data_IF_930871081615
#
_entry.id   IF_930871081615
#
_cell.length_a   1.000
_cell.length_b   1.000
_cell.length_c   1.000
_cell.angle_alpha   90.00
_cell.angle_beta   90.00
_cell.angle_gamma   90.00
#
_symmetry.space_group_name_H-M   'P 1'
#
loop_
_entity.id
_entity.type
_entity.pdbx_description
1 polymer ?
#
# COMPACT_ATOMS: atom_id res chain seq x y z
N UNK A 1 -14.34 17.37 -13.77
CA UNK A 1 -13.30 16.57 -13.74
C UNK A 1 -12.54 16.52 -13.24
N UNK A 2 -12.32 16.20 -11.37
CA UNK A 2 -11.37 16.24 -10.70
C UNK A 2 -10.38 15.14 -11.13
N UNK A 3 -9.40 15.27 -11.10
CA UNK A 3 -8.27 14.02 -11.11
C UNK A 3 -7.43 14.12 -9.64
N UNK A 4 -7.88 12.93 -8.92
CA UNK A 4 -6.74 12.92 -8.17
C UNK A 4 -5.59 12.16 -7.87
N UNK A 5 -4.69 12.62 -7.74
CA UNK A 5 -3.13 11.98 -7.75
C UNK A 5 -2.76 11.51 -6.51
N UNK A 6 -1.98 10.67 -6.23
CA UNK A 6 -1.80 10.36 -5.28
C UNK A 6 0.03 9.48 -5.51
N UNK A 7 0.75 9.91 -4.63
CA UNK A 7 2.36 9.31 -4.96
C UNK A 7 2.53 8.11 -4.05
N UNK A 8 2.82 6.93 -4.23
CA UNK A 8 3.11 6.18 -3.42
C UNK A 8 4.78 5.73 -3.37
N UNK A 9 5.37 6.55 -4.36
CA UNK A 9 6.88 6.57 -4.30
C UNK A 9 7.67 6.77 -2.86
N UNK A 10 8.59 6.38 -2.57
CA UNK A 10 9.74 6.54 -0.95
C UNK A 10 10.44 7.59 -1.49
N UNK A 11 10.57 8.96 -2.52
CA UNK A 11 10.99 9.57 -3.09
C UNK A 11 10.11 10.51 -3.81
N UNK A 12 10.78 11.85 -3.51
CA UNK A 12 9.83 12.95 -4.02
C UNK A 12 9.21 12.75 -5.27
N UNK A 13 8.89 12.81 -6.22
CA UNK A 13 8.11 12.81 -7.81
C UNK A 13 8.27 14.29 -8.82
N UNK A 14 8.67 14.09 -9.41
CA UNK A 14 8.79 15.18 -10.33
C UNK A 14 8.56 14.95 -11.80
N UNK A 15 7.17 15.51 -12.27
CA UNK A 15 7.00 14.77 -13.63
C UNK A 15 6.60 16.00 -14.93
N UNK A 16 7.23 15.85 -16.14
CA UNK A 16 6.98 16.36 -17.36
C UNK A 16 5.98 16.04 -18.11
N UNK A 17 5.39 17.02 -19.41
CA UNK A 17 4.68 16.97 -20.20
C UNK A 17 5.37 18.04 -21.13
N UNK A 18 5.37 17.49 -22.30
CA UNK A 18 6.33 17.74 -23.14
C UNK A 18 7.79 18.99 -23.00
N UNK A 19 8.33 18.55 -21.76
CA UNK A 19 9.49 18.91 -21.38
C UNK A 19 9.25 19.54 -20.16
N UNK A 20 8.02 20.41 -20.30
CA UNK A 20 7.42 21.28 -18.92
C UNK A 20 6.96 20.37 -17.90
N UNK A 21 7.32 20.96 -16.66
CA UNK A 21 7.33 20.44 -15.38
C UNK A 21 5.79 20.15 -15.37
N UNK A 22 4.95 19.56 -14.95
CA UNK A 22 3.32 19.52 -14.41
C UNK A 22 2.94 18.91 -13.30
N UNK A 23 3.76 18.17 -12.47
CA UNK A 23 3.65 18.23 -10.99
C UNK A 23 4.92 17.53 -10.28
N UNK A 24 4.84 18.01 -9.55
CA UNK A 24 6.03 18.06 -8.37
C UNK A 24 5.68 17.54 -6.95
N UNK A 25 6.07 16.74 -6.10
CA UNK A 25 5.61 16.38 -4.40
C UNK A 25 6.52 16.99 -3.60
N UNK A 26 6.17 17.71 -2.62
CA UNK A 26 7.13 18.46 -1.67
C UNK A 26 8.17 17.52 -0.64
N UNK A 27 7.16 16.13 -0.69
CA UNK A 27 7.76 15.23 0.14
C UNK A 27 7.37 13.93 -0.46
N UNK A 28 7.94 12.56 0.32
CA UNK A 28 7.51 11.36 -0.27
C UNK A 28 6.68 10.74 -0.03
N UNK A 29 6.01 9.86 -1.13
CA UNK A 29 4.56 9.68 -1.26
C UNK A 29 4.09 8.52 -0.39
N UNK A 30 5.31 7.59 -0.25
CA UNK A 30 4.97 6.44 1.37
C UNK A 30 6.16 6.29 2.08
N UNK A 31 5.78 6.29 3.25
CA UNK A 31 6.44 5.83 4.28
C UNK A 31 6.56 4.32 4.62
N UNK A 32 7.34 3.55 4.30
CA UNK A 32 7.21 2.02 5.25
C UNK A 32 8.07 2.02 6.94
N UNK A 33 6.83 1.36 7.27
CA UNK A 33 7.58 0.94 8.83
C UNK A 33 7.03 -0.86 8.89
N UNK A 34 8.08 -1.09 9.97
CA UNK A 34 7.35 -2.65 9.92
C UNK A 34 6.45 -2.69 10.54
N UNK A 35 5.93 -3.80 10.04
CA UNK A 35 4.49 -4.45 10.94
C UNK A 35 4.85 -5.47 12.20
N UNK A 36 4.49 -4.80 13.32
CA UNK A 36 4.96 -5.63 14.19
C UNK A 36 4.89 -6.83 14.94
N UNK A 37 5.47 -7.62 14.99
CA UNK A 37 5.29 -9.32 15.16
C UNK A 37 4.73 -9.83 14.44
N UNK A 38 5.18 -9.05 12.68
CA UNK A 38 5.09 -10.08 11.93
C UNK A 38 5.61 -11.13 11.53
N UNK A 39 5.33 -12.17 11.04
CA UNK A 39 6.45 -13.50 10.64
C UNK A 39 6.78 -13.11 10.05
N UNK A 40 8.02 -13.89 10.12
CA UNK A 40 9.00 -13.82 8.59
C UNK A 40 8.23 -13.99 7.44
N UNK A 41 8.71 -13.21 6.11
CA UNK A 41 8.62 -13.91 4.95
C UNK A 41 8.61 -15.51 5.00
N UNK A 42 7.92 -16.19 4.35
CA UNK A 42 8.04 -17.58 3.99
C UNK A 42 8.52 -17.39 2.93
N UNK A 43 9.33 -18.43 2.09
CA UNK A 43 10.12 -19.03 0.88
C UNK A 43 9.23 -19.42 -0.05
N UNK A 44 8.14 -19.77 0.03
CA UNK A 44 6.85 -19.87 -0.89
C UNK A 44 6.22 -19.15 -1.49
N UNK A 45 5.93 -18.94 -2.62
CA UNK A 45 5.00 -17.49 -3.24
C UNK A 45 4.07 -17.68 -2.93
N UNK A 46 3.33 -18.61 -3.09
CA UNK A 46 1.58 -18.61 -2.32
C UNK A 46 1.61 -18.14 -0.84
N UNK A 47 2.13 -18.60 -0.48
CA UNK A 47 2.29 -18.79 0.75
C UNK A 47 2.45 -17.09 1.52
N UNK A 48 3.69 -16.45 0.98
CA UNK A 48 4.10 -15.36 1.29
C UNK A 48 2.42 -14.05 0.68
N UNK A 49 1.73 -14.76 -0.63
CA UNK A 49 0.67 -13.84 -0.72
C UNK A 49 -0.40 -13.92 0.46
N UNK A 50 -0.32 -15.06 0.93
CA UNK A 50 -1.90 -15.72 2.00
C UNK A 50 -0.81 -14.94 3.25
N UNK A 51 -0.01 -14.78 3.73
CA UNK A 51 0.62 -13.78 4.76
C UNK A 51 0.39 -12.36 4.37
N UNK A 52 0.74 -11.63 3.27
CA UNK A 52 0.35 -10.34 3.10
C UNK A 52 -1.03 -10.44 3.07
N UNK A 53 -2.16 -11.02 2.66
CA UNK A 53 -3.43 -11.00 2.84
C UNK A 53 -3.95 -10.97 4.24
N UNK A 54 -3.20 -11.99 5.38
CA UNK A 54 -3.58 -11.73 6.78
C UNK A 54 -3.25 -10.94 7.27
N UNK A 55 -2.23 -10.14 7.23
CA UNK A 55 -1.57 -8.97 7.44
C UNK A 55 -2.25 -7.96 7.36
N UNK A 56 -2.77 -7.57 6.09
CA UNK A 56 -4.10 -6.66 5.57
C UNK A 56 -4.96 -6.54 6.48
N UNK A 57 -5.50 -7.83 7.02
CA UNK A 57 -6.93 -8.41 7.55
C UNK A 57 -6.88 -7.41 8.97
N UNK A 58 -5.67 -7.35 9.61
CA UNK A 58 -5.11 -6.55 11.02
C UNK A 58 -5.35 -5.55 11.30
N UNK A 59 -5.15 -4.54 9.85
CA UNK A 59 -5.37 -3.04 9.99
C UNK A 59 -6.65 -2.82 9.66
N UNK A 60 -7.25 -1.60 10.45
CA UNK A 60 -8.47 -1.01 10.38
C UNK A 60 -8.01 0.25 9.86
N UNK A 61 -9.51 0.99 9.24
CA UNK A 61 -9.41 2.27 8.67
C UNK A 61 -10.56 3.03 8.82
N UNK A 62 -10.51 4.15 9.46
CA UNK A 62 -11.60 5.40 9.63
C UNK A 62 -11.62 6.37 9.04
N UNK A 63 -12.56 7.08 8.59
CA UNK A 63 -12.49 8.67 7.56
C UNK A 63 -13.57 9.21 8.69
N UNK A 64 -13.36 10.31 8.84
CA UNK A 64 -14.02 11.42 9.10
C UNK A 64 -14.88 12.49 8.00
N UNK A 65 -16.25 12.57 7.86
CA UNK A 65 -16.93 13.21 7.00
C UNK A 65 -17.77 14.06 7.31
N UNK A 66 -17.44 15.78 6.94
CA UNK A 66 -18.22 17.01 6.92
C UNK A 66 -19.74 16.34 7.66
N UNK A 67 -20.50 15.47 7.15
CA UNK A 67 -21.85 15.22 7.38
C UNK A 67 -22.03 14.38 8.26
N UNK A 68 -20.84 13.33 8.43
CA UNK A 68 -21.20 12.46 10.02
C UNK A 68 -20.39 13.24 11.28
N UNK A 69 -21.06 12.81 12.16
CA UNK A 69 -20.49 13.24 13.67
C UNK A 69 -19.53 12.52 13.94
N UNK A 70 -19.41 11.32 13.41
CA UNK A 70 -18.73 9.69 13.94
C UNK A 70 -17.78 9.73 12.97
N UNK A 71 -16.52 8.72 13.31
CA UNK A 71 -15.80 8.22 12.37
C UNK A 71 -16.25 7.10 11.85
N UNK A 72 -16.33 7.17 10.73
CA UNK A 72 -17.14 6.21 9.56
C UNK A 72 -15.88 5.25 9.12
N UNK A 73 -16.36 4.25 9.29
CA UNK A 73 -15.36 3.19 8.68
C UNK A 73 -15.43 2.25 7.41
N UNK A 74 -14.10 2.32 7.29
CA UNK A 74 -13.84 1.74 5.92
C UNK A 74 -13.81 0.48 5.66
N UNK A 75 -13.96 0.09 4.55
CA UNK A 75 -14.00 -1.40 4.51
C UNK A 75 -12.89 -1.89 3.53
N UNK A 76 -12.52 -3.08 4.33
CA UNK A 76 -11.10 -3.51 3.08
C UNK A 76 -11.85 -3.84 2.14
N UNK A 77 -10.67 -4.10 1.13
CA UNK A 77 -10.88 -4.69 -0.10
C UNK A 77 -9.91 -6.38 -0.01
N UNK A 78 -10.69 -7.27 0.04
CA UNK A 78 -9.15 -8.55 0.57
C UNK A 78 -8.69 -8.68 -0.79
N UNK A 79 -9.32 -8.20 -2.50
CA UNK A 79 -8.15 -8.77 -2.95
C UNK A 79 -7.23 -7.37 -3.50
N UNK A 80 -6.14 -7.40 -3.28
CA UNK A 80 -4.93 -6.58 -3.81
C UNK A 80 -5.63 -5.91 -5.07
N UNK A 81 -5.73 -4.27 -5.00
CA UNK A 81 -5.70 -3.81 -6.26
C UNK A 81 -4.56 -4.25 -7.46
N UNK A 82 -3.69 -4.09 -6.75
CA UNK A 82 -2.04 -4.55 -7.54
C UNK A 82 -1.02 -5.48 -6.73
N UNK A 83 -0.41 -6.50 -7.15
CA UNK A 83 0.23 -7.45 -6.61
C UNK A 83 1.48 -7.48 -7.68
N UNK A 84 2.79 -7.15 -6.57
CA UNK A 84 4.32 -7.20 -7.39
C UNK A 84 5.29 -8.24 -6.58
N UNK A 85 6.08 -8.05 -7.02
CA UNK A 85 7.29 -8.34 -6.58
C UNK A 85 8.37 -7.51 -7.12
N UNK A 86 9.46 -7.85 -6.51
CA UNK A 86 10.82 -6.27 -7.40
C UNK A 86 12.15 -7.27 -6.82
N UNK A 87 12.59 -7.90 -7.33
CA UNK A 87 14.34 -8.76 -7.03
C UNK A 87 14.96 -7.30 -6.63
N UNK A 88 15.00 -6.65 -7.64
CA UNK A 88 15.99 -5.17 -8.12
C UNK A 88 16.08 -4.75 -6.48
N UNK A 89 14.63 -4.56 -5.73
CA UNK A 89 14.55 -3.80 -4.57
C UNK A 89 14.58 -4.51 -3.42
N UNK A 90 14.95 -5.88 -3.33
CA UNK A 90 14.44 -6.76 -2.69
C UNK A 90 13.29 -6.96 -2.26
N UNK A 91 12.49 -6.83 -3.46
CA UNK A 91 11.08 -7.19 -2.61
C UNK A 91 10.56 -8.58 -3.02
N UNK A 92 10.25 -9.34 -2.19
CA UNK A 92 9.78 -10.60 -2.26
C UNK A 92 8.17 -10.99 -2.69
N UNK A 93 7.39 -10.45 -2.30
CA UNK A 93 5.93 -10.16 -2.57
C UNK A 93 5.73 -8.74 -1.92
N UNK A 94 4.48 -8.32 -2.57
CA UNK A 94 3.93 -6.67 -2.51
C UNK A 94 2.77 -6.90 -2.66
N UNK A 95 1.61 -5.87 -1.96
CA UNK A 95 0.62 -6.15 -2.32
C UNK A 95 -0.12 -4.56 -1.95
N UNK A 96 -1.03 -4.08 -2.52
CA UNK A 96 -1.81 -2.86 -2.84
C UNK A 96 -3.14 -2.99 -2.48
N UNK A 97 -3.51 -2.77 -1.29
CA UNK A 97 -5.20 -2.67 -0.92
C UNK A 97 -5.66 -1.35 -0.16
N UNK A 98 -6.94 -1.18 -1.02
CA UNK A 98 -7.94 -0.33 -0.67
C UNK A 98 -8.75 -0.70 0.31
N UNK A 99 -8.51 0.29 1.34
CA UNK A 99 -10.03 0.78 2.07
C UNK A 99 -10.86 1.40 1.56
N UNK A 100 -12.76 1.29 1.30
CA UNK A 100 -13.27 1.58 0.61
C UNK A 100 -14.63 2.33 1.46
N UNK A 101 -14.83 3.28 0.78
CA UNK A 101 -16.31 3.67 1.84
C UNK A 101 -17.49 3.34 -0.23
N UNK A 102 -18.29 2.26 0.06
CA UNK A 102 -19.15 1.41 -0.92
C UNK A 102 -18.16 1.21 -1.74
N UNK A 103 -17.84 1.64 -3.15
CA UNK A 103 -16.69 0.91 -3.82
C UNK A 103 -15.49 1.78 -4.12
N UNK A 104 -15.79 2.80 -3.63
CA UNK A 104 -14.93 4.43 -3.68
C UNK A 104 -13.73 4.30 -2.91
N UNK A 105 -12.11 4.17 -3.58
CA UNK A 105 -11.00 4.04 -2.40
C UNK A 105 -10.83 5.38 -1.98
N UNK A 106 -10.69 5.37 -0.28
CA UNK A 106 -10.44 6.24 0.47
C UNK A 106 -9.29 6.38 1.35
N UNK A 107 -8.57 5.40 0.91
CA UNK A 107 -7.09 4.92 2.07
C UNK A 107 -6.50 3.60 1.27
N UNK A 108 -5.84 3.97 0.56
CA UNK A 108 -4.59 2.91 0.29
C UNK A 108 -3.70 2.21 1.26
N UNK A 109 -3.64 0.88 1.06
CA UNK A 109 -2.26 0.40 2.14
C UNK A 109 -1.25 -0.69 1.43
N UNK A 110 -0.21 -0.30 1.71
CA UNK A 110 0.73 -0.84 0.72
C UNK A 110 1.83 -1.99 1.60
N UNK A 111 1.77 -3.10 1.60
CA UNK A 111 2.50 -4.25 2.39
C UNK A 111 3.48 -5.14 1.78
N UNK A 112 4.66 -4.95 2.38
CA UNK A 112 5.53 -5.41 1.41
C UNK A 112 6.83 -6.45 2.03
N UNK A 113 6.96 -7.52 1.60
CA UNK A 113 8.00 -8.65 2.43
C UNK A 113 9.14 -7.92 1.48
N UNK A 114 10.02 -7.50 2.85
CA UNK A 114 11.32 -7.07 1.92
C UNK A 114 12.30 -8.16 2.92
N UNK A 115 13.29 -7.87 2.03
CA UNK A 115 14.51 -8.91 2.74
C UNK A 115 14.52 -10.51 2.10
N UNK A 116 15.26 -11.31 3.30
CA UNK A 116 15.10 -12.59 3.14
C UNK A 116 13.96 -13.72 3.24
N UNK A 117 13.76 -14.46 2.52
CA UNK A 117 13.06 -15.31 3.17
C UNK A 117 13.29 -16.31 4.00
N UNK A 118 12.59 -16.85 4.42
CA UNK A 118 12.94 -18.07 6.09
C UNK A 118 13.52 -18.61 5.78
N UNK A 119 14.00 -19.05 4.63
CA UNK A 119 15.20 -20.46 4.50
C UNK A 119 16.55 -19.48 4.69
N UNK A 120 16.28 -18.25 4.54
CA UNK A 120 18.10 -17.65 4.16
C UNK A 120 17.97 -16.45 5.33
N UNK A 121 17.38 -16.91 6.51
CA UNK A 121 17.15 -15.37 7.31
C UNK A 121 17.97 -15.59 8.72
#
# INVERSE_FOLDING_TARGET
MEHEFHSLADEPLAAKFHGKPVWKTGEVGAKFADVPNAPAPTSAEAQRQLQIKQLAKEFSASGKYRKDPNDTELRLLPRPVHSYTSPKQNILSGGLFAFVRGTDPEVFLLIEARGKDADNA
#
